data_IF_917873682024
#
_entry.id   IF_917873682024
#
_cell.length_a   1.000
_cell.length_b   1.000
_cell.length_c   1.000
_cell.angle_alpha   90.00
_cell.angle_beta   90.00
_cell.angle_gamma   90.00
#
_symmetry.space_group_name_H-M   'P 1'
#
loop_
_entity.id
_entity.type
_entity.pdbx_description
1 polymer ?
#
# COMPACT_ATOMS: atom_id res chain seq x y z
N UNK A 1 62.07 -13.90 18.43
CA UNK A 1 60.57 -13.20 18.78
C UNK A 1 59.66 -12.76 17.59
N UNK A 2 58.85 -13.83 18.07
CA UNK A 2 57.42 -13.85 16.56
C UNK A 2 56.54 -12.65 16.65
N UNK A 3 56.28 -11.92 15.50
CA UNK A 3 54.74 -11.95 14.53
C UNK A 3 53.91 -10.74 15.43
N UNK A 4 54.25 -9.68 15.30
CA UNK A 4 53.44 -9.00 14.33
C UNK A 4 51.87 -8.89 14.29
N UNK A 5 51.37 -7.34 14.84
CA UNK A 5 50.12 -6.46 14.58
C UNK A 5 49.37 -6.88 13.55
N UNK A 6 48.48 -8.20 13.43
CA UNK A 6 48.10 -8.55 12.24
C UNK A 6 46.30 -8.90 12.62
N UNK A 7 45.72 -8.32 13.83
CA UNK A 7 44.50 -9.31 14.60
C UNK A 7 43.71 -7.85 15.26
N UNK A 8 43.49 -6.75 14.65
CA UNK A 8 42.06 -5.96 14.74
C UNK A 8 41.85 -4.90 14.79
N UNK A 9 42.11 -5.54 13.22
CA UNK A 9 41.56 -4.86 11.79
C UNK A 9 40.37 -5.69 11.28
N UNK A 10 40.00 -7.08 11.10
CA UNK A 10 39.02 -8.36 10.91
C UNK A 10 37.81 -8.51 11.69
N UNK A 11 37.52 -7.27 12.99
CA UNK A 11 36.19 -7.80 13.73
C UNK A 11 35.03 -6.68 13.64
N UNK A 12 34.96 -5.92 12.59
CA UNK A 12 34.33 -5.00 11.88
C UNK A 12 33.33 -5.36 11.35
N UNK A 13 34.03 -6.06 10.27
CA UNK A 13 33.65 -6.15 9.20
C UNK A 13 32.25 -7.78 9.17
N UNK A 14 31.92 -8.08 10.45
CA UNK A 14 31.10 -9.13 10.80
C UNK A 14 29.86 -9.22 11.71
N UNK A 15 29.82 -8.12 12.02
CA UNK A 15 28.25 -7.41 13.01
C UNK A 15 27.72 -7.13 11.20
N UNK A 16 27.78 -6.83 10.76
CA UNK A 16 26.97 -6.26 9.36
C UNK A 16 25.86 -6.99 8.09
N UNK A 17 26.03 -7.94 9.11
CA UNK A 17 24.76 -8.90 7.83
C UNK A 17 23.77 -9.63 8.74
N UNK A 18 23.44 -9.10 9.99
CA UNK A 18 22.73 -9.83 10.47
C UNK A 18 20.80 -9.59 11.00
N UNK A 19 20.32 -8.01 10.15
CA UNK A 19 19.29 -7.95 10.33
C UNK A 19 18.42 -6.96 9.25
N UNK A 20 18.75 -7.73 7.95
CA UNK A 20 17.94 -7.52 7.08
C UNK A 20 16.82 -9.15 6.69
N UNK A 21 16.24 -9.36 7.63
CA UNK A 21 14.98 -10.18 7.84
C UNK A 21 13.95 -9.26 7.80
N UNK A 22 13.68 -8.14 7.18
CA UNK A 22 12.13 -7.21 7.79
C UNK A 22 11.45 -8.03 6.66
N UNK A 23 11.05 -9.02 6.84
CA UNK A 23 9.87 -9.69 5.69
C UNK A 23 8.96 -8.62 5.36
N UNK A 24 8.45 -8.14 3.80
CA UNK A 24 7.93 -6.95 3.18
C UNK A 24 6.37 -7.41 3.42
N UNK A 25 5.68 -7.22 4.53
CA UNK A 25 4.86 -7.60 5.48
C UNK A 25 4.26 -8.88 5.22
N UNK A 26 5.19 -9.47 4.84
CA UNK A 26 4.39 -11.25 4.50
C UNK A 26 5.04 -12.09 5.51
N UNK A 27 5.18 -12.03 6.59
CA UNK A 27 4.93 -12.66 8.11
C UNK A 27 3.66 -12.39 8.81
N UNK A 28 2.49 -12.06 7.81
CA UNK A 28 1.12 -11.93 8.21
C UNK A 28 0.72 -12.98 8.65
N UNK A 29 -0.03 -13.27 9.66
CA UNK A 29 -1.02 -14.14 10.09
C UNK A 29 -1.66 -15.14 9.29
N UNK A 30 -1.35 -16.19 9.23
CA UNK A 30 -1.42 -17.37 7.95
C UNK A 30 -3.13 -17.33 8.00
N UNK A 31 -3.98 -17.13 9.01
CA UNK A 31 -5.31 -17.42 9.00
C UNK A 31 -6.01 -16.10 8.00
N UNK A 32 -5.58 -15.45 7.73
CA UNK A 32 -5.95 -14.23 6.29
C UNK A 32 -5.53 -14.82 5.02
N UNK A 33 -6.53 -14.41 4.61
CA UNK A 33 -6.24 -14.84 2.78
C UNK A 33 -5.88 -13.99 1.90
N UNK A 34 -4.77 -13.55 1.60
CA UNK A 34 -4.47 -12.33 0.89
C UNK A 34 -4.06 -13.02 -0.57
N UNK A 35 -4.79 -13.92 -0.74
CA UNK A 35 -5.04 -14.52 -2.41
C UNK A 35 -7.04 -13.69 -2.63
N UNK A 36 -7.12 -13.87 -1.68
CA UNK A 36 -8.70 -13.34 -1.98
C UNK A 36 -9.01 -11.80 -2.89
N UNK A 37 -9.15 -11.92 -3.69
CA UNK A 37 -10.09 -10.55 -4.28
C UNK A 37 -11.46 -10.58 -4.18
N UNK A 38 -11.72 -9.10 -3.89
CA UNK A 38 -13.27 -8.63 -4.09
C UNK A 38 -13.66 -8.28 -5.29
N UNK A 39 -14.56 -9.21 -5.57
CA UNK A 39 -15.48 -8.99 -6.95
C UNK A 39 -16.29 -7.80 -6.61
N UNK A 40 -16.26 -6.72 -7.75
CA UNK A 40 -17.75 -5.91 -7.50
C UNK A 40 -17.81 -5.17 -9.28
N UNK A 41 -19.02 -4.52 -9.56
CA UNK A 41 -19.42 -4.12 -10.52
C UNK A 41 -18.45 -2.55 -11.07
N UNK A 42 -18.60 -2.24 -11.93
CA UNK A 42 -18.17 -0.95 -12.57
C UNK A 42 -18.72 0.34 -12.04
N UNK A 43 -20.41 -0.02 -11.95
CA UNK A 43 -20.91 0.74 -10.94
C UNK A 43 -20.63 1.10 -9.54
N UNK A 44 -20.14 0.17 -8.90
CA UNK A 44 -20.01 0.08 -7.39
C UNK A 44 -18.54 0.61 -7.16
N UNK A 45 -17.63 0.82 -7.97
CA UNK A 45 -16.40 0.94 -7.94
C UNK A 45 -16.12 2.45 -8.41
N UNK A 46 -16.74 2.77 -9.10
CA UNK A 46 -17.45 4.43 -9.45
C UNK A 46 -17.88 5.50 -8.11
N UNK A 47 -18.81 4.36 -7.58
CA UNK A 47 -19.53 4.84 -6.23
C UNK A 47 -18.48 5.30 -5.05
N UNK A 48 -17.46 3.87 -4.98
CA UNK A 48 -16.74 4.11 -3.93
C UNK A 48 -15.10 5.02 -4.27
N UNK A 49 -15.12 5.29 -5.40
CA UNK A 49 -13.97 6.41 -5.95
C UNK A 49 -14.69 7.28 -6.08
N UNK A 50 -15.91 7.86 -6.24
CA UNK A 50 -16.45 9.27 -5.32
C UNK A 50 -16.43 9.66 -4.24
N UNK A 51 -17.00 8.64 -3.63
CA UNK A 51 -17.19 8.63 -2.07
C UNK A 51 -15.35 9.17 -1.39
N UNK A 52 -14.40 8.40 -1.93
CA UNK A 52 -13.02 8.18 -1.66
C UNK A 52 -12.53 10.04 -2.08
N UNK A 53 -12.57 10.11 -3.09
CA UNK A 53 -12.49 11.36 -3.19
C UNK A 53 -13.38 12.88 -2.16
N UNK A 54 -14.32 12.31 -1.95
CA UNK A 54 -15.13 13.53 -0.94
C UNK A 54 -15.04 13.01 0.29
N UNK A 55 -14.61 11.49 1.06
CA UNK A 55 -13.85 11.78 2.37
C UNK A 55 -12.45 12.32 2.09
N UNK A 56 -11.48 12.09 1.35
CA UNK A 56 -10.38 12.88 1.00
C UNK A 56 -10.21 14.42 0.96
N UNK A 57 -11.27 14.91 0.81
CA UNK A 57 -11.21 16.08 0.39
C UNK A 57 -12.23 16.88 1.74
N UNK A 58 -13.12 16.60 2.28
CA UNK A 58 -13.64 16.74 3.54
C UNK A 58 -13.15 16.99 4.89
N UNK A 59 -12.76 15.84 5.10
CA UNK A 59 -12.63 15.29 6.57
C UNK A 59 -10.90 15.20 6.64
N UNK A 60 -10.43 15.47 7.69
CA UNK A 60 -8.93 14.98 8.54
C UNK A 60 -8.67 13.71 8.12
N UNK A 61 -7.91 13.44 7.78
CA UNK A 61 -7.57 11.77 7.77
C UNK A 61 -7.55 10.76 9.20
N UNK A 62 -8.09 11.09 9.90
CA UNK A 62 -8.06 10.85 11.62
C UNK A 62 -9.35 10.89 11.56
N UNK A 63 -9.56 11.09 10.89
CA UNK A 63 -11.61 11.54 11.33
C UNK A 63 -12.47 10.59 10.19
N UNK A 64 -11.53 9.82 9.04
CA UNK A 64 -12.27 8.70 8.13
C UNK A 64 -12.18 7.70 9.22
N UNK A 65 -13.52 6.93 9.07
CA UNK A 65 -13.33 5.53 9.63
C UNK A 65 -12.18 4.41 9.02
N UNK A 66 -12.07 3.63 9.84
CA UNK A 66 -11.03 2.61 9.17
C UNK A 66 -11.31 1.65 7.71
N UNK A 67 -12.95 1.20 7.64
CA UNK A 67 -13.59 0.87 6.84
C UNK A 67 -13.74 1.64 5.27
N UNK A 68 -13.51 3.05 5.99
CA UNK A 68 -13.43 4.40 4.92
C UNK A 68 -11.95 4.02 4.11
N UNK A 69 -10.87 3.81 5.43
CA UNK A 69 -9.71 3.79 4.94
C UNK A 69 -9.14 3.09 3.89
N UNK A 70 -9.48 1.56 4.02
CA UNK A 70 -9.49 0.33 3.51
C UNK A 70 -9.88 0.57 2.40
N UNK A 71 -11.25 1.28 2.04
CA UNK A 71 -12.10 1.37 0.60
C UNK A 71 -11.10 2.34 -0.26
N UNK A 72 -10.57 3.35 0.48
CA UNK A 72 -9.39 4.50 -0.25
C UNK A 72 -8.51 3.60 -0.57
N UNK A 73 -7.89 2.98 0.06
CA UNK A 73 -6.79 2.26 -0.09
C UNK A 73 -6.52 1.20 -1.08
N UNK A 74 -7.98 0.63 -1.53
CA UNK A 74 -8.00 -0.38 -2.25
C UNK A 74 -8.47 0.57 -3.80
N UNK A 75 -9.22 1.52 -3.77
CA UNK A 75 -9.57 2.38 -4.95
C UNK A 75 -7.94 2.75 -5.45
N UNK A 76 -7.49 3.60 -4.51
CA UNK A 76 -5.85 3.87 -5.22
C UNK A 76 -5.47 2.85 -5.99
N UNK A 77 -5.51 1.98 -5.14
CA UNK A 77 -4.32 0.29 -5.27
C UNK A 77 -5.03 -0.30 -7.06
N UNK A 78 -6.23 -0.11 -7.20
CA UNK A 78 -6.99 -0.58 -8.23
C UNK A 78 -6.65 0.25 -9.48
N UNK A 79 -6.85 1.69 -9.53
CA UNK A 79 -6.42 2.27 -10.17
C UNK A 79 -4.99 2.48 -10.69
N UNK A 80 -3.97 2.48 -9.58
CA UNK A 80 -2.63 2.07 -9.61
C UNK A 80 -2.30 0.88 -10.91
N UNK A 81 -2.73 0.04 -10.16
CA UNK A 81 -2.57 -1.33 -10.84
C UNK A 81 -3.05 -1.40 -12.67
N UNK A 82 -4.34 -0.38 -12.85
CA UNK A 82 -5.01 -0.81 -14.58
C UNK A 82 -3.44 0.07 -15.06
N UNK A 83 -3.32 1.44 -14.43
CA UNK A 83 -2.68 1.89 -15.20
C UNK A 83 -1.11 1.65 -15.79
N UNK A 84 -0.58 0.70 -14.26
CA UNK A 84 0.35 -0.12 -14.99
C UNK A 84 0.52 -1.09 -15.50
N UNK A 85 -0.89 -1.65 -16.06
CA UNK A 85 -1.43 -3.22 -16.85
C UNK A 85 -1.53 -3.05 -18.40
N UNK A 86 -1.65 -1.37 -18.48
CA UNK A 86 -2.60 -1.35 -19.94
C UNK A 86 -3.62 -2.19 -20.51
N UNK A 87 -3.86 -2.90 -19.71
CA UNK A 87 -5.22 -3.57 -20.55
C UNK A 87 -6.35 -3.54 -19.77
N UNK A 88 -6.70 -2.72 -18.68
CA UNK A 88 -8.07 -2.49 -18.30
C UNK A 88 -8.24 -1.02 -18.63
N UNK A 89 -7.52 -0.25 -19.27
CA UNK A 89 -7.78 1.45 -19.72
C UNK A 89 -9.08 1.69 -20.04
N UNK A 90 -9.38 0.72 -20.89
CA UNK A 90 -10.67 0.94 -21.47
C UNK A 90 -12.05 1.23 -20.49
N UNK A 91 -12.20 0.35 -19.35
CA UNK A 91 -13.55 0.36 -18.37
C UNK A 91 -12.92 1.56 -17.87
N UNK A 92 -11.55 1.78 -17.46
CA UNK A 92 -11.09 3.08 -16.50
C UNK A 92 -10.71 4.67 -17.42
N UNK A 93 -12.15 4.67 -18.23
CA UNK A 93 -11.90 5.78 -19.08
C UNK A 93 -12.25 6.98 -18.27
N UNK A 94 -11.89 8.23 -18.21
CA UNK A 94 -12.28 9.91 -17.94
C UNK A 94 -11.70 10.21 -17.26
N UNK A 95 -12.37 11.27 -16.15
CA UNK A 95 -11.72 12.02 -15.31
C UNK A 95 -11.72 11.39 -14.20
N UNK A 96 -12.77 10.67 -13.91
CA UNK A 96 -13.07 10.25 -12.50
C UNK A 96 -11.74 9.65 -11.53
N UNK A 97 -11.10 8.72 -12.51
CA UNK A 97 -10.09 8.23 -11.64
C UNK A 97 -8.61 8.99 -11.08
N UNK A 98 -8.39 10.23 -12.44
CA UNK A 98 -7.54 10.95 -12.66
C UNK A 98 -7.88 11.97 -11.57
N UNK A 99 -9.14 12.25 -10.98
CA UNK A 99 -9.38 12.87 -9.66
C UNK A 99 -9.25 12.78 -8.62
N UNK A 100 -9.36 11.19 -8.36
CA UNK A 100 -8.70 11.03 -7.30
C UNK A 100 -7.64 10.90 -6.85
N UNK A 101 -6.69 10.50 -7.81
CA UNK A 101 -5.09 10.56 -8.19
C UNK A 101 -4.68 12.26 -7.52
N UNK A 102 -5.46 12.82 -8.17
CA UNK A 102 -5.13 14.35 -7.61
C UNK A 102 -5.12 14.92 -6.16
N UNK A 103 -6.42 14.51 -5.71
CA UNK A 103 -6.52 14.64 -4.43
C UNK A 103 -5.94 14.14 -3.44
N UNK A 104 -5.81 12.44 -3.63
CA UNK A 104 -4.41 12.26 -2.84
C UNK A 104 -3.05 12.74 -2.84
N UNK A 105 -3.19 13.11 -3.93
CA UNK A 105 -1.61 13.88 -3.89
C UNK A 105 -1.46 14.89 -3.37
N UNK A 106 -2.82 16.12 -3.17
CA UNK A 106 -2.73 17.14 -2.82
C UNK A 106 -3.34 16.98 -1.42
N UNK A 107 -3.64 15.73 -1.17
CA UNK A 107 -3.35 15.72 0.83
C UNK A 107 -2.96 14.85 1.02
N UNK A 108 -1.34 14.88 0.44
CA UNK A 108 -0.68 13.85 0.76
C UNK A 108 -1.12 12.56 1.52
N UNK A 109 -1.56 12.02 0.92
CA UNK A 109 -2.49 10.70 1.86
C UNK A 109 -1.81 9.60 1.59
N UNK A 110 -0.70 9.21 1.21
CA UNK A 110 0.44 8.43 1.28
C UNK A 110 1.16 8.36 2.53
N UNK A 111 1.70 9.75 2.75
CA UNK A 111 2.79 9.88 3.48
C UNK A 111 2.06 10.61 4.90
N UNK A 112 0.50 11.12 4.56
CA UNK A 112 -0.07 11.53 6.21
C UNK A 112 -0.76 10.14 6.85
N UNK A 113 -1.30 9.78 5.59
CA UNK A 113 -1.65 8.11 6.47
C UNK A 113 -0.58 7.33 7.55
N UNK A 114 0.25 7.33 7.44
CA UNK A 114 1.74 7.03 8.67
C UNK A 114 1.20 7.84 9.86
N UNK A 115 0.80 9.30 9.63
CA UNK A 115 0.95 9.77 11.31
C UNK A 115 -0.56 9.11 11.99
N UNK A 116 -1.77 8.65 11.16
CA UNK A 116 -3.03 7.97 11.50
C UNK A 116 -2.55 6.41 11.93
N UNK A 117 -2.19 5.80 11.32
CA UNK A 117 -1.16 4.06 11.40
C UNK A 117 0.21 4.56 11.51
N UNK A 118 0.78 4.67 12.60
CA UNK A 118 2.00 4.76 12.76
C UNK A 118 2.95 3.49 12.49
N UNK A 119 2.33 2.39 12.92
CA UNK A 119 2.72 0.96 12.91
C UNK A 119 2.52 0.47 11.48
N UNK A 120 3.43 0.70 10.68
CA UNK A 120 3.45 -0.17 9.53
C UNK A 120 4.54 -0.44 8.85
N UNK A 121 4.65 -1.39 7.70
CA UNK A 121 5.71 -2.19 7.14
C UNK A 121 6.06 -1.83 5.89
N UNK A 122 7.27 -1.96 5.35
CA UNK A 122 7.18 -1.44 3.78
C UNK A 122 6.69 -3.12 3.13
N UNK A 123 5.72 -2.91 2.35
CA UNK A 123 5.17 -3.91 1.11
C UNK A 123 6.07 -3.85 -0.33
N UNK A 124 6.04 -4.87 -0.76
CA UNK A 124 6.92 -5.08 -2.19
C UNK A 124 6.39 -3.57 -3.08
N UNK A 125 7.48 -3.56 -3.54
CA UNK A 125 7.38 -2.38 -4.62
C UNK A 125 7.46 -0.86 -3.97
N UNK A 126 7.94 -0.96 -2.67
CA UNK A 126 7.87 0.59 -2.18
C UNK A 126 6.61 0.86 -1.39
N UNK A 127 5.53 -0.01 -1.13
CA UNK A 127 4.68 0.34 -0.86
C UNK A 127 4.31 0.13 0.50
N UNK A 128 3.38 0.47 1.21
CA UNK A 128 2.83 0.66 2.57
C UNK A 128 2.13 -1.06 2.71
N UNK A 129 2.33 -1.71 4.10
CA UNK A 129 1.31 -2.79 4.88
C UNK A 129 0.95 -1.95 6.17
N UNK A 130 0.02 -1.40 6.82
CA UNK A 130 -0.47 -1.33 7.64
C UNK A 130 -1.37 -2.90 8.26
N UNK A 131 -0.21 -3.27 9.46
CA UNK A 131 -1.38 -4.49 10.10
C UNK A 131 -2.30 -3.73 11.48
N UNK A 132 -2.48 -2.88 11.36
CA UNK A 132 -4.07 -2.53 12.04
C UNK A 132 -5.04 -2.83 11.11
N UNK A 133 -5.39 -2.38 10.00
CA UNK A 133 -6.05 -2.11 8.37
C UNK A 133 -6.11 -3.93 8.30
N UNK A 134 -4.76 -4.29 8.21
CA UNK A 134 -4.74 -5.90 7.58
C UNK A 134 -4.44 -4.92 6.13
N UNK A 135 -4.42 -4.04 5.47
CA UNK A 135 -4.41 -3.39 4.55
C UNK A 135 -3.17 -2.96 3.24
N UNK A 136 -3.00 -3.24 2.10
CA UNK A 136 -1.75 -2.81 1.67
C UNK A 136 -2.19 -1.39 1.16
N UNK A 137 -1.01 0.00 0.97
CA UNK A 137 -1.38 0.99 0.02
C UNK A 137 0.00 1.24 -1.33
N UNK A 138 -0.29 1.06 -2.56
CA UNK A 138 0.72 0.97 -3.15
C UNK A 138 1.65 0.29 -2.89
N UNK A 139 2.74 -0.11 -4.10
CA UNK A 139 4.07 -0.62 -4.66
C UNK A 139 3.10 -1.90 -5.69
N UNK A 140 3.20 -2.91 -5.07
CA UNK A 140 2.89 -4.22 -5.93
C UNK A 140 1.58 -4.97 -5.00
N UNK A 141 0.46 -4.75 -4.75
CA UNK A 141 -0.65 -4.85 -3.89
C UNK A 141 -0.70 -6.19 -4.00
N UNK A 142 -0.98 -7.01 -3.48
CA UNK A 142 -1.73 -8.45 -2.97
C UNK A 142 -2.81 -8.54 -3.52
N UNK A 143 -3.66 -9.32 -4.17
CA UNK A 143 -5.49 -9.97 -4.37
C UNK A 143 -6.09 -9.18 -3.55
N UNK A 144 -6.02 -9.20 -2.07
CA UNK A 144 -7.13 -8.31 -1.23
C UNK A 144 -7.14 -6.96 -1.15
N UNK A 145 -6.09 -6.51 -1.82
CA UNK A 145 -5.89 -5.08 -1.64
C UNK A 145 -5.84 -4.43 -2.42
N UNK A 146 -6.83 -5.14 -3.50
CA UNK A 146 -7.58 -4.63 -4.55
C UNK A 146 -8.84 -4.85 -5.42
N UNK A 147 -9.49 -4.41 -6.03
CA UNK A 147 -10.85 -4.49 -6.69
C UNK A 147 -10.74 -5.80 -7.82
N UNK A 148 -11.16 -6.49 -7.69
CA UNK A 148 -11.26 -7.17 -9.63
C UNK A 148 -12.84 -6.38 -9.68
N UNK A 149 -12.55 -6.06 -10.86
CA UNK A 149 -13.81 -4.66 -11.36
C UNK A 149 -14.31 -5.43 -12.51
N UNK A 150 -15.48 -5.98 -12.68
CA UNK A 150 -16.27 -6.03 -13.93
C UNK A 150 -17.41 -5.34 -14.24
N UNK A 151 -16.71 -5.13 -15.94
CA UNK A 151 -17.78 -4.09 -16.86
C UNK A 151 -19.60 -4.24 -16.36
#
# INVERSE_FOLDING_TARGET
MHSIRKYVVLYLIWTGFLQFSKSFGQDADKSFNRDSSKTISLIEFNHRVDRAAELLKTKKLAAIADSDHINIMMCLNTIFMVRKKHSMEKAFTGGRYMKLEIIDLKVNYEKDIIKVYPKYTWNRGMGYYFPELKMELYGTPMPYAIFNVLE
#
